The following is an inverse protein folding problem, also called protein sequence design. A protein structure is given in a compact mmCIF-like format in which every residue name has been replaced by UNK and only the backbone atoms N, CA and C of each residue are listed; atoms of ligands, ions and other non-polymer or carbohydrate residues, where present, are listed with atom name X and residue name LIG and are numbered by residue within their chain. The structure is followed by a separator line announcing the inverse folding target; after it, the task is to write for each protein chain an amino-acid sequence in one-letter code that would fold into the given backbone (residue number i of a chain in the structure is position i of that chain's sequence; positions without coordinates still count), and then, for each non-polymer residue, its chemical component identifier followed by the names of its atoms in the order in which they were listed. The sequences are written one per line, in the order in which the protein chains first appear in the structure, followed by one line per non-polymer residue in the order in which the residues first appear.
data_IF_118629620803
#
_entry.id   IF_118629620803
#
_cell.length_a   1.000
_cell.length_b   1.000
_cell.length_c   1.000
_cell.angle_alpha   90.00
_cell.angle_beta   90.00
_cell.angle_gamma   90.00
#
_symmetry.space_group_name_H-M   'P 1'
#
loop_
_entity.id
_entity.type
_entity.pdbx_description
1 polymer ?
#
# COMPACT_ATOMS: atom_id res chain seq x y z
N UNK A 1 -8.35 5.50 -4.63
CA UNK A 1 -9.15 4.30 -3.91
C UNK A 1 -9.12 4.69 -2.98
N UNK A 2 -10.46 4.05 -2.03
CA UNK A 2 -10.49 3.78 -0.64
C UNK A 2 -9.61 2.81 0.25
N UNK A 3 -8.34 2.94 0.46
CA UNK A 3 -7.81 2.10 1.49
C UNK A 3 -8.19 0.92 1.66
N UNK A 4 -9.60 1.23 2.71
CA UNK A 4 -10.34 -0.19 3.06
C UNK A 4 -10.25 -1.14 1.51
N UNK A 5 -10.31 -0.78 0.66
CA UNK A 5 -10.81 -1.66 -0.68
C UNK A 5 -9.60 -2.29 -1.16
N UNK A 6 -8.74 -1.72 -1.28
CA UNK A 6 -7.00 -2.18 -1.52
C UNK A 6 -6.53 -3.12 -0.77
N UNK A 7 -6.83 -3.07 1.04
CA UNK A 7 -6.77 -3.74 1.76
C UNK A 7 -7.28 -5.22 1.82
N UNK A 8 -8.74 -5.00 1.16
CA UNK A 8 -9.76 -6.08 1.28
C UNK A 8 -9.15 -6.98 -0.37
N UNK A 9 -8.50 -6.19 -1.02
CA UNK A 9 -8.12 -6.99 -2.54
C UNK A 9 -6.67 -7.83 -2.19
N UNK A 10 -5.92 -6.98 -1.06
CA UNK A 10 -4.75 -7.68 -1.05
C UNK A 10 -4.79 -9.00 0.12
N UNK A 11 -6.20 -8.55 0.68
CA UNK A 11 -6.12 -9.76 2.21
C UNK A 11 -6.46 -10.98 1.28
N UNK A 12 -7.87 -10.83 0.72
CA UNK A 12 -8.36 -12.18 -0.39
C UNK A 12 -7.66 -12.67 -1.19
N UNK A 13 -6.67 -11.81 -2.13
CA UNK A 13 -6.33 -12.92 -2.96
C UNK A 13 -4.19 -13.02 -2.93
N UNK A 14 -3.78 -12.57 -1.68
CA UNK A 14 -2.44 -12.05 -1.58
C UNK A 14 -1.96 -12.85 -0.55
N UNK A 15 -2.49 -12.44 0.64
CA UNK A 15 -1.69 -11.40 2.07
C UNK A 15 -3.00 -12.06 2.88
N UNK A 16 -3.11 -13.79 3.56
CA UNK A 16 -4.07 -13.60 4.12
C UNK A 16 -3.69 -14.08 5.59
N UNK A 17 -3.11 -12.32 6.16
CA UNK A 17 -3.39 -12.20 7.29
C UNK A 17 -3.70 -10.81 7.89
N UNK A 18 -3.78 -10.49 8.97
CA UNK A 18 -3.95 -9.01 9.28
C UNK A 18 -4.25 -8.11 8.64
N UNK A 19 -5.30 -7.37 8.69
CA UNK A 19 -6.34 -6.32 7.58
C UNK A 19 -4.73 -5.07 8.73
N UNK A 20 -4.86 -4.96 9.83
CA UNK A 20 -4.56 -3.59 10.33
C UNK A 20 -2.78 -3.78 10.07
N UNK A 21 -2.07 -4.97 9.89
CA UNK A 21 -0.76 -5.15 9.10
C UNK A 21 -0.69 -4.50 7.64
N UNK A 22 -1.55 -4.87 6.99
CA UNK A 22 -1.71 -4.16 5.47
C UNK A 22 -1.49 -2.96 5.41
N UNK A 23 -2.70 -2.32 6.18
CA UNK A 23 -2.96 -1.01 6.18
C UNK A 23 -2.07 -0.21 6.97
N UNK A 24 -1.17 -0.50 7.73
CA UNK A 24 -0.27 0.48 8.34
C UNK A 24 0.86 0.63 7.85
N UNK A 25 1.11 -1.55 6.99
CA UNK A 25 2.23 -1.23 5.72
C UNK A 25 2.27 0.05 4.60
N UNK A 26 0.74 -0.10 4.20
CA UNK A 26 0.37 0.57 2.84
C UNK A 26 0.65 2.47 3.70
N UNK A 27 0.18 2.73 4.63
CA UNK A 27 0.46 4.28 5.36
C UNK A 27 1.82 4.66 5.65
N UNK A 28 2.85 3.54 6.18
CA UNK A 28 4.39 3.78 6.09
C UNK A 28 4.85 4.17 4.67
N UNK A 29 4.27 3.39 3.80
CA UNK A 29 5.08 3.98 2.71
C UNK A 29 4.55 5.37 1.68
N UNK A 30 3.45 6.16 2.56
CA UNK A 30 2.88 7.22 2.38
C UNK A 30 3.27 8.40 2.95
N UNK A 31 3.93 8.18 4.49
CA UNK A 31 4.60 8.55 4.96
C UNK A 31 6.21 9.43 4.65
N UNK A 32 6.17 10.75 4.04
CA UNK A 32 7.50 11.03 3.64
C UNK A 32 8.20 11.26 4.36
N UNK A 33 8.20 11.82 6.10
CA UNK A 33 9.09 11.61 6.94
C UNK A 33 9.76 10.00 7.69
N UNK A 34 8.72 8.60 7.19
CA UNK A 34 9.06 7.51 7.29
C UNK A 34 9.91 6.91 5.78
N UNK A 35 9.68 7.48 4.21
CA UNK A 35 9.82 6.94 3.62
C UNK A 35 10.46 7.95 2.96
N UNK A 36 11.80 7.41 2.42
CA UNK A 36 12.53 8.60 1.62
C UNK A 36 12.32 8.73 -0.09
N UNK A 37 11.65 8.04 -0.47
CA UNK A 37 11.04 7.57 -1.80
C UNK A 37 9.60 7.29 -2.09
N UNK A 38 8.57 8.15 -1.69
CA UNK A 38 7.12 7.59 -1.20
C UNK A 38 7.10 6.72 -2.53
N UNK A 39 6.48 5.09 -2.26
CA UNK A 39 5.67 4.27 -3.11
C UNK A 39 4.44 4.15 -3.42
N UNK A 40 3.90 5.10 -2.15
CA UNK A 40 2.49 5.23 -2.26
C UNK A 40 2.18 6.48 -2.12
N UNK A 41 1.00 6.92 -2.94
CA UNK A 41 0.45 8.53 -2.67
C UNK A 41 -1.15 8.36 -2.33
N UNK A 42 -1.10 8.81 -0.68
CA UNK A 42 -2.16 8.84 -0.12
C UNK A 42 -2.61 10.11 0.19
N UNK A 43 -4.31 10.22 0.50
CA UNK A 43 -5.01 11.00 0.04
C UNK A 43 -6.34 11.57 1.71
N UNK A 44 -5.94 11.96 2.61
CA UNK A 44 -6.27 11.90 3.82
C UNK A 44 -5.38 12.00 5.19
N UNK A 45 -5.66 12.44 6.16
CA UNK A 45 -4.68 11.44 7.34
C UNK A 45 -3.91 10.00 7.60
N UNK A 46 -2.74 10.54 6.85
CA UNK A 46 -1.92 9.13 7.02
C UNK A 46 -1.03 9.24 8.01
N UNK A 47 -1.06 10.23 9.49
CA UNK A 47 0.03 10.23 10.71
C UNK A 47 0.67 11.29 10.47
N UNK A 48 1.52 11.53 11.62
CA UNK A 48 2.48 12.75 11.75
C UNK A 48 3.53 12.49 12.51
N UNK A 49 4.93 12.96 12.38
CA UNK A 49 5.97 12.80 12.79
C UNK A 49 6.16 12.91 14.74
N UNK A 50 4.83 13.59 15.30
CA UNK A 50 4.33 13.28 16.60
C UNK A 50 4.23 12.71 17.17
N UNK A 51 3.73 10.89 16.51
CA UNK A 51 3.41 10.13 16.34
C UNK A 51 1.70 10.02 16.54
N UNK A 52 1.31 10.65 15.87
CA UNK A 52 -0.29 10.73 15.12
C UNK A 52 -0.73 9.64 14.67
N UNK A 53 -1.42 8.62 14.91
CA UNK A 53 -1.69 7.47 14.26
C UNK A 53 -2.79 8.17 12.77
N UNK A 54 -3.03 7.16 11.82
CA UNK A 54 -3.15 7.86 10.44
C UNK A 54 -4.67 7.47 10.87
N UNK A 55 -5.81 8.13 9.92
CA UNK A 55 -7.07 7.96 9.76
C UNK A 55 -7.76 6.31 9.91
N UNK A 56 -8.62 6.39 9.92
CA UNK A 56 -9.51 4.72 9.67
C UNK A 56 -9.22 4.52 8.19
N UNK A 57 -8.77 3.26 7.88
CA UNK A 57 -8.84 2.90 6.40
C UNK A 57 -9.87 3.44 5.62
N UNK A 58 -11.00 3.63 5.93
CA UNK A 58 -12.77 4.31 5.23
C UNK A 58 -12.28 5.61 4.96
N UNK A 59 -11.70 6.41 6.10
CA UNK A 59 -11.43 7.73 5.51
C UNK A 59 -10.23 8.40 4.46
N UNK A 60 -9.40 6.97 4.24
CA UNK A 60 -8.10 7.75 3.46
C UNK A 60 -8.61 6.38 2.10
N UNK A 61 -7.64 7.17 1.04
CA UNK A 61 -7.45 7.08 -0.18
C UNK A 61 -5.78 6.39 -0.61
N UNK A 62 -5.77 5.71 -1.32
CA UNK A 62 -4.12 5.46 -2.00
C UNK A 62 -3.94 5.30 -3.39
N UNK A 63 -3.17 5.44 -4.08
CA UNK A 63 -2.65 5.37 -4.89
C UNK A 63 -1.18 4.98 -5.31
N UNK A 64 -0.77 4.39 -6.13
CA UNK A 64 0.90 4.31 -6.83
C UNK A 64 1.24 5.92 -7.24
N UNK A 65 2.53 5.83 -5.92
CA UNK A 65 3.52 6.78 -6.56
C UNK A 65 3.84 6.65 -8.15
N UNK A 66 4.55 7.42 -8.63
CA UNK A 66 5.32 7.56 -9.87
C UNK A 66 6.22 6.43 -9.81
N UNK A 67 6.90 6.65 -8.86
CA UNK A 67 8.16 5.46 -8.53
C UNK A 67 7.68 4.26 -8.53
N UNK A 68 6.81 3.86 -7.79
CA UNK A 68 5.96 2.43 -7.78
C UNK A 68 5.88 1.87 -9.29
N UNK A 69 5.35 2.82 -10.12
CA UNK A 69 5.66 2.32 -11.69
C UNK A 69 6.88 1.92 -12.09
N UNK A 70 7.40 2.34 -11.83
CA UNK A 70 9.31 1.88 -12.04
C UNK A 70 9.58 0.59 -11.47
N UNK A 71 8.98 0.38 -10.10
CA UNK A 71 9.22 -0.80 -10.07
C UNK A 71 8.33 -1.91 -10.28
N UNK A 72 7.19 -1.70 -10.77
CA UNK A 72 6.30 -2.63 -11.58
C UNK A 72 6.59 -3.07 -13.17
N UNK A 73 7.59 -2.07 -13.97
CA UNK A 73 7.65 -1.46 -15.20
C UNK A 73 8.14 -3.07 -15.71
N UNK A 74 7.04 -2.98 -16.87
CA UNK A 74 7.08 -4.08 -17.78
C UNK A 74 6.95 -5.79 -17.37
N UNK A 75 6.32 -5.70 -16.07
CA UNK A 75 5.94 -7.09 -15.43
C UNK A 75 5.51 -7.95 -16.25
N UNK A 76 4.28 -7.56 -17.23
CA UNK A 76 3.77 -8.48 -18.07
C UNK A 76 4.38 -9.14 -19.00
N UNK A 77 5.77 -8.90 -19.28
CA UNK A 77 6.72 -9.24 -20.26
C UNK A 77 7.96 -10.97 -19.68
N UNK A 78 7.07 -11.26 -19.35
CA UNK A 78 7.67 -12.47 -18.56
C UNK A 78 9.20 -12.32 -17.88
N UNK A 79 9.19 -10.98 -17.22
CA UNK A 79 10.54 -10.55 -17.12
C UNK A 79 11.23 -11.03 -15.34
N UNK A 80 10.02 -11.85 -14.90
CA UNK A 80 9.87 -12.44 -13.38
C UNK A 80 9.21 -13.41 -13.20
N UNK A 81 9.76 -14.75 -12.90
CA UNK A 81 8.56 -15.65 -12.58
C UNK A 81 7.72 -15.66 -11.33
N UNK A 82 6.70 -15.72 -11.72
CA UNK A 82 5.22 -15.53 -10.94
C UNK A 82 5.43 -17.15 -9.76
N UNK A 83 4.54 -17.14 -8.62
CA UNK A 83 3.96 -18.10 -7.77
C UNK A 83 2.96 -18.30 -8.36
N UNK A 84 1.77 -19.56 -7.75
CA UNK A 84 0.99 -19.84 -7.28
C UNK A 84 0.64 -18.60 -5.63
N UNK A 85 -0.79 -18.29 -5.24
CA UNK A 85 -0.73 -17.48 -4.24
C UNK A 85 -0.98 -18.87 -2.91
N UNK A 86 -2.25 -18.51 -2.02
CA UNK A 86 -2.47 -19.59 -1.32
C UNK A 86 -2.87 -20.70 -0.94
N UNK A 87 -4.13 -20.15 -2.00
CA UNK A 87 -5.38 -20.69 -2.71
C UNK A 87 -4.90 -21.84 -3.93
#
# INVERSE_FOLDING_TARGET
RKSARIVGDVLGKYHPHGDTAVYYAMVRMAQDFSTRALLVDGHGNFGSVDGDSPAAMRYTEAKMSKLSLELLRDIEKETVDFKPNFD
#
